data_IF_084238980992
#
_entry.id   IF_084238980992
#
_cell.length_a   1.000
_cell.length_b   1.000
_cell.length_c   1.000
_cell.angle_alpha   90.00
_cell.angle_beta   90.00
_cell.angle_gamma   90.00
#
_symmetry.space_group_name_H-M   'P 1'
#
loop_
_entity.id
_entity.type
_entity.pdbx_description
1 polymer ?
#
# COMPACT_ATOMS: atom_id res chain seq x y z
N UNK A 1 -45.73 5.52 -22.29
CA UNK A 1 -45.54 4.70 -20.77
C UNK A 1 -43.77 4.97 -20.76
N UNK A 2 -43.28 6.32 -20.40
CA UNK A 2 -41.68 6.48 -20.46
C UNK A 2 -40.87 5.34 -19.27
N UNK A 3 -40.61 4.63 -19.23
CA UNK A 3 -39.94 3.94 -18.63
C UNK A 3 -38.72 4.58 -18.24
N UNK A 4 -39.12 5.13 -16.78
CA UNK A 4 -38.18 5.78 -15.64
C UNK A 4 -36.79 4.64 -15.30
N UNK A 5 -35.43 4.77 -15.94
CA UNK A 5 -34.48 4.20 -15.90
C UNK A 5 -34.07 3.81 -14.41
N UNK A 6 -33.88 2.65 -13.83
CA UNK A 6 -34.20 2.02 -12.56
C UNK A 6 -32.62 2.69 -11.86
N UNK A 7 -32.74 3.32 -10.82
CA UNK A 7 -31.70 4.39 -9.95
C UNK A 7 -30.82 2.93 -9.83
N UNK A 8 -29.46 2.95 -9.92
CA UNK A 8 -28.63 2.00 -9.70
C UNK A 8 -28.37 1.66 -7.99
N UNK A 9 -29.06 0.36 -7.85
CA UNK A 9 -29.02 0.26 -6.07
C UNK A 9 -27.65 1.11 -5.49
N UNK A 10 -27.64 1.23 -4.24
CA UNK A 10 -26.37 1.10 -3.28
C UNK A 10 -25.51 0.50 -3.54
N UNK A 11 -24.22 0.92 -3.80
CA UNK A 11 -22.51 0.05 -4.30
C UNK A 11 -22.59 -0.89 -2.67
N UNK A 12 -22.39 -1.65 -2.43
CA UNK A 12 -22.00 -2.37 -1.48
C UNK A 12 -20.64 -3.03 -1.60
N UNK A 13 -19.73 -2.89 -0.49
CA UNK A 13 -18.72 -3.21 -0.06
C UNK A 13 -18.50 -4.33 1.01
N UNK A 14 -18.12 -5.38 0.66
CA UNK A 14 -17.99 -6.47 2.16
C UNK A 14 -16.49 -6.26 2.66
N UNK A 15 -16.13 -6.16 3.81
CA UNK A 15 -15.06 -6.26 4.37
C UNK A 15 -14.69 -7.59 5.20
N UNK A 16 -14.08 -8.29 4.26
CA UNK A 16 -12.97 -9.14 4.52
C UNK A 16 -11.82 -9.43 5.73
N UNK A 17 -11.73 -8.08 5.99
CA UNK A 17 -10.68 -8.62 7.34
C UNK A 17 -8.84 -7.82 6.35
N UNK A 18 -9.54 -7.46 5.35
CA UNK A 18 -7.73 -7.69 4.31
C UNK A 18 -6.55 -7.01 4.82
N UNK A 19 -5.90 -7.40 5.23
CA UNK A 19 -4.71 -6.60 5.57
C UNK A 19 -4.02 -5.90 5.02
N UNK A 20 -3.41 -4.46 5.02
CA UNK A 20 -2.76 -3.95 4.48
C UNK A 20 -1.24 -4.76 3.77
N UNK A 21 -0.90 -5.83 4.36
CA UNK A 21 0.26 -6.44 4.30
C UNK A 21 0.65 -7.10 3.09
N UNK A 22 -0.59 -7.79 2.63
CA UNK A 22 -1.26 -7.93 1.33
C UNK A 22 -1.02 -7.36 0.03
N UNK A 23 -0.70 -6.36 0.08
CA UNK A 23 -0.42 -5.00 -0.99
C UNK A 23 0.57 -5.00 -1.12
N UNK A 24 1.91 -5.38 -0.19
CA UNK A 24 2.66 -5.48 -0.35
C UNK A 24 4.27 -6.51 -0.69
N UNK A 25 3.33 -7.15 -1.91
CA UNK A 25 4.03 -8.17 -2.99
C UNK A 25 4.55 -7.23 -4.09
N UNK A 26 4.04 -6.28 -4.19
CA UNK A 26 4.66 -4.81 -5.13
C UNK A 26 4.23 -3.68 -4.88
N UNK A 27 5.52 -2.93 -4.61
CA UNK A 27 5.49 -2.04 -4.07
C UNK A 27 6.08 -0.86 -4.62
N UNK A 28 5.24 0.22 -5.61
CA UNK A 28 6.22 1.40 -6.31
C UNK A 28 6.97 2.72 -5.58
N UNK A 29 8.04 2.52 -5.71
CA UNK A 29 8.73 3.67 -4.66
C UNK A 29 9.54 4.37 -6.06
N UNK A 30 10.40 5.72 -4.92
CA UNK A 30 11.15 6.48 -5.77
C UNK A 30 12.47 6.01 -5.61
N UNK A 31 13.11 6.11 -6.74
CA UNK A 31 14.56 5.42 -6.97
C UNK A 31 15.56 6.42 -6.15
N UNK A 32 16.24 5.91 -5.57
CA UNK A 32 16.91 6.40 -4.83
C UNK A 32 18.26 7.06 -5.93
N UNK A 33 18.08 6.15 -7.36
CA UNK A 33 19.59 6.66 -8.46
C UNK A 33 18.82 7.93 -8.52
N UNK A 34 18.18 8.01 -9.45
CA UNK A 34 17.38 8.55 -10.73
C UNK A 34 16.01 9.65 -10.24
N UNK A 35 15.41 9.31 -9.14
CA UNK A 35 14.14 10.12 -9.08
C UNK A 35 12.59 9.52 -9.66
N UNK A 36 13.31 8.53 -11.07
CA UNK A 36 12.05 7.84 -11.10
C UNK A 36 11.16 6.76 -10.70
N UNK A 37 10.37 6.12 -11.21
CA UNK A 37 9.86 4.72 -10.83
C UNK A 37 11.12 3.26 -10.29
N UNK A 38 10.69 2.97 -9.33
CA UNK A 38 11.64 2.07 -8.71
C UNK A 38 10.35 0.75 -8.01
N UNK A 39 10.98 -0.60 -8.53
CA UNK A 39 9.90 -1.24 -7.75
C UNK A 39 10.47 -2.32 -6.44
N UNK A 40 10.15 -2.53 -5.48
CA UNK A 40 10.38 -3.46 -4.87
C UNK A 40 9.75 -4.66 -4.55
N UNK A 41 9.48 -5.92 -4.44
CA UNK A 41 9.11 -6.93 -4.77
C UNK A 41 9.84 -8.20 -3.69
N UNK A 42 9.35 -8.88 -2.96
CA UNK A 42 9.79 -10.31 -2.32
C UNK A 42 11.24 -10.88 -3.41
N UNK A 43 12.09 -11.36 -2.61
CA UNK A 43 13.28 -12.13 -3.34
C UNK A 43 12.60 -13.26 -4.30
N UNK A 44 12.62 -13.48 -5.58
CA UNK A 44 12.21 -14.73 -6.66
C UNK A 44 12.98 -15.74 -6.47
N UNK A 45 14.34 -15.77 -5.32
CA UNK A 45 15.07 -17.18 -4.74
C UNK A 45 14.62 -17.53 -3.73
N UNK A 46 13.43 -16.86 -2.90
CA UNK A 46 12.64 -17.37 -1.75
C UNK A 46 11.77 -17.85 -1.63
N UNK A 47 11.43 -19.25 -1.21
CA UNK A 47 9.95 -19.72 -1.63
C UNK A 47 8.69 -18.47 -0.87
N UNK A 48 8.00 -18.16 -1.35
CA UNK A 48 6.35 -17.29 -1.40
C UNK A 48 5.72 -17.51 0.16
N UNK A 49 6.16 -17.29 1.90
CA UNK A 49 5.47 -17.45 2.67
C UNK A 49 3.83 -17.50 2.38
N UNK A 50 3.10 -18.46 2.68
CA UNK A 50 1.58 -18.18 2.41
C UNK A 50 0.91 -17.99 3.98
N UNK A 51 1.73 -17.51 4.59
CA UNK A 51 1.33 -16.61 5.96
C UNK A 51 1.35 -14.99 5.63
N UNK A 52 0.35 -14.27 5.82
CA UNK A 52 0.36 -12.99 5.48
C UNK A 52 1.38 -12.46 6.40
N UNK A 53 1.38 -12.93 8.00
CA UNK A 53 2.25 -11.94 8.55
C UNK A 53 3.92 -12.22 8.24
N UNK A 54 3.80 -13.17 7.64
CA UNK A 54 5.49 -13.91 7.36
C UNK A 54 6.15 -12.84 6.07
N UNK A 55 5.02 -11.93 5.34
CA UNK A 55 5.27 -11.32 4.27
C UNK A 55 6.11 -9.91 4.92
N UNK A 56 5.98 -9.67 6.13
CA UNK A 56 6.29 -8.53 6.81
C UNK A 56 7.81 -8.75 6.64
N UNK A 57 8.92 -10.24 7.14
CA UNK A 57 10.44 -10.51 7.01
C UNK A 57 10.59 -11.28 6.15
N UNK A 58 9.83 -11.40 4.73
CA UNK A 58 10.30 -11.76 3.79
C UNK A 58 11.82 -10.62 2.91
N UNK A 59 12.89 -11.77 2.77
CA UNK A 59 13.77 -10.42 1.92
C UNK A 59 12.93 -9.61 0.86
N UNK A 60 13.78 -8.37 0.56
CA UNK A 60 12.98 -8.09 -0.81
C UNK A 60 14.01 -7.50 -1.89
N UNK A 61 13.62 -7.25 -2.83
CA UNK A 61 14.63 -6.56 -4.26
C UNK A 61 14.17 -5.47 -4.07
N UNK A 62 14.79 -4.45 -4.61
CA UNK A 62 14.32 -3.06 -5.58
C UNK A 62 15.32 -3.02 -6.58
N UNK A 63 14.43 -2.77 -7.84
CA UNK A 63 14.76 -2.67 -9.06
C UNK A 63 14.36 -1.59 -9.77
N UNK A 64 14.91 -0.87 -10.46
CA UNK A 64 14.25 0.20 -11.28
C UNK A 64 14.51 0.12 -12.63
N UNK A 65 13.89 -0.10 -13.75
CA UNK A 65 14.26 -0.26 -14.89
C UNK A 65 14.52 1.18 -15.50
N UNK A 66 14.44 2.25 -15.26
CA UNK A 66 15.15 2.95 -15.65
C UNK A 66 17.05 3.26 -15.60
N UNK A 67 17.27 3.18 -14.54
CA UNK A 67 18.46 3.19 -14.59
C UNK A 67 19.06 2.01 -14.16
N UNK A 68 18.60 1.12 -14.03
CA UNK A 68 19.02 -0.65 -13.46
C UNK A 68 19.54 -0.52 -12.17
N UNK A 69 19.53 0.68 -11.14
CA UNK A 69 19.74 0.70 -9.71
C UNK A 69 18.86 -0.67 -9.36
N UNK A 70 19.67 -1.49 -8.10
CA UNK A 70 19.43 -2.79 -7.89
C UNK A 70 19.45 -2.28 -6.19
N UNK A 71 19.16 -2.95 -5.34
CA UNK A 71 19.25 -2.88 -4.07
C UNK A 71 18.79 -4.57 -3.43
N UNK A 72 18.91 -4.93 -2.47
CA UNK A 72 18.59 -6.06 -1.70
C UNK A 72 18.52 -5.51 -0.04
N UNK A 73 17.48 -6.16 0.26
CA UNK A 73 16.78 -6.39 2.03
C UNK A 73 16.60 -7.22 2.69
N UNK A 74 17.16 -7.85 3.33
CA UNK A 74 16.86 -8.81 4.72
C UNK A 74 15.93 -8.38 5.68
N UNK A 75 15.21 -9.30 6.26
CA UNK A 75 14.64 -8.75 7.71
C UNK A 75 15.79 -8.33 8.81
N UNK A 76 15.60 -7.70 9.72
CA UNK A 76 17.15 -7.38 10.98
C UNK A 76 16.37 -8.33 11.52
N UNK A 77 17.93 -9.54 12.04
CA UNK A 77 17.90 -10.11 13.14
C UNK A 77 17.56 -9.27 14.61
N UNK A 78 17.29 -9.51 15.59
CA UNK A 78 17.48 -8.92 16.78
C UNK A 78 17.32 -10.24 17.47
N UNK A 79 18.48 -10.71 18.32
CA UNK A 79 18.75 -12.08 19.01
C UNK A 79 18.17 -12.90 18.33
N UNK A 80 17.32 -13.85 18.70
CA UNK A 80 16.42 -14.82 18.17
C UNK A 80 15.66 -15.07 17.52
N UNK A 81 15.31 -13.61 17.28
CA UNK A 81 14.05 -13.29 16.52
C UNK A 81 13.89 -12.17 14.84
N UNK A 82 13.49 -12.19 14.32
CA UNK A 82 13.12 -11.14 12.92
C UNK A 82 12.58 -10.43 13.32
N UNK A 83 13.03 -9.00 12.90
CA UNK A 83 11.93 -7.54 13.19
C UNK A 83 11.19 -7.49 11.61
N UNK A 84 9.72 -7.71 11.59
CA UNK A 84 9.18 -7.22 10.74
C UNK A 84 9.28 -6.18 10.06
N UNK A 85 8.96 -5.40 8.87
CA UNK A 85 8.86 -4.62 8.10
C UNK A 85 7.50 -3.58 8.90
N UNK A 86 6.55 -2.64 9.04
CA UNK A 86 5.83 -1.79 9.76
C UNK A 86 5.12 -1.33 8.39
N UNK A 87 3.92 -1.66 7.84
CA UNK A 87 3.43 -1.57 7.10
C UNK A 87 2.14 0.21 7.13
N UNK A 88 2.80 0.33 6.38
CA UNK A 88 1.31 1.60 6.63
C UNK A 88 2.52 2.97 6.30
N UNK A 89 2.05 4.41 5.97
CA UNK A 89 2.34 5.61 5.56
C UNK A 89 2.90 5.85 4.35
N UNK A 90 3.54 7.28 4.32
CA UNK A 90 3.99 7.64 2.71
C UNK A 90 5.20 7.20 2.59
N UNK A 91 6.08 6.09 3.37
CA UNK A 91 6.96 5.46 2.95
C UNK A 91 7.07 3.97 2.71
N UNK A 92 7.73 3.31 2.13
CA UNK A 92 8.00 1.79 1.61
C UNK A 92 8.32 1.43 2.87
N UNK A 93 7.85 -0.18 3.63
CA UNK A 93 8.50 -0.54 4.91
C UNK A 93 9.84 -1.51 4.86
N UNK A 94 10.46 -1.30 3.43
CA UNK A 94 11.08 -2.10 3.73
C UNK A 94 12.09 -1.50 3.43
N UNK A 95 12.79 -0.69 2.42
CA UNK A 95 13.85 0.48 2.26
C UNK A 95 13.86 1.51 2.56
N UNK A 96 12.36 2.53 3.12
CA UNK A 96 12.28 3.89 3.81
C UNK A 96 12.35 4.63 2.71
N UNK A 97 11.90 4.56 1.34
CA UNK A 97 12.33 4.82 0.26
C UNK A 97 10.34 5.84 0.10
N UNK A 98 10.63 6.96 -0.13
CA UNK A 98 9.20 7.36 -0.85
C UNK A 98 8.30 6.51 -1.76
N UNK A 99 7.09 6.55 -1.64
CA UNK A 99 5.73 5.57 -2.33
C UNK A 99 6.04 6.02 -3.82
N UNK A 100 5.86 5.86 -4.85
CA UNK A 100 5.50 6.44 -6.08
C UNK A 100 4.22 7.05 -6.13
N UNK A 101 3.67 6.21 -5.79
CA UNK A 101 2.01 6.47 -5.82
C UNK A 101 1.43 7.24 -4.62
N UNK A 102 1.69 8.95 -4.35
CA UNK A 102 1.26 9.46 -3.50
C UNK A 102 0.74 11.15 -4.46
N UNK A 103 -0.44 11.35 -4.17
CA UNK A 103 -1.04 12.47 -4.34
C UNK A 103 -1.38 13.71 -3.23
N UNK A 104 -1.24 14.81 -3.22
CA UNK A 104 -2.65 15.55 -2.61
C UNK A 104 -3.99 15.18 -2.69
N UNK A 105 -4.22 15.25 -1.67
CA UNK A 105 -6.00 15.29 -2.25
C UNK A 105 -7.01 15.46 -0.62
N UNK A 106 -7.41 16.34 -0.95
CA UNK A 106 -8.62 16.57 0.36
C UNK A 106 -7.71 18.23 1.18
N UNK A 107 -6.29 18.27 0.96
CA UNK A 107 -5.50 19.27 1.77
C UNK A 107 -4.64 17.92 2.36
N UNK A 108 -4.22 16.60 2.45
CA UNK A 108 -3.82 15.34 2.80
C UNK A 108 -3.18 15.01 1.71
N UNK A 109 -2.49 13.86 2.27
CA UNK A 109 -1.40 12.86 1.08
C UNK A 109 -2.95 11.66 0.76
N UNK A 110 -2.94 11.29 0.13
CA UNK A 110 -3.37 10.15 -0.64
C UNK A 110 -1.86 9.47 -0.93
N UNK A 111 -1.87 8.02 -0.95
CA UNK A 111 -0.79 6.96 -1.18
C UNK A 111 -1.07 5.37 -1.02
N UNK A 112 -1.05 4.79 -1.76
CA UNK A 112 -0.85 3.85 -2.32
C UNK A 112 0.42 2.41 -2.59
N UNK A 113 0.37 1.23 -2.65
CA UNK A 113 1.31 0.55 -2.81
C UNK A 113 1.83 0.20 -4.35
N UNK A 114 0.53 -0.16 -4.94
CA UNK A 114 0.31 -0.42 -6.03
C UNK A 114 -1.13 -0.43 -6.05
N UNK A 115 -1.51 -0.89 -7.87
CA UNK A 115 -2.81 -0.99 -8.55
C UNK A 115 -3.41 -1.75 -7.56
N UNK A 116 -3.26 -2.94 -7.30
CA UNK A 116 -4.44 -3.53 -6.61
C UNK A 116 -4.60 -2.99 -5.09
N UNK A 117 -4.08 -2.08 -4.65
CA UNK A 117 -4.28 -1.18 -3.63
C UNK A 117 -5.08 -0.34 -3.52
N UNK A 118 -5.00 0.42 -4.88
CA UNK A 118 -5.90 1.35 -5.59
C UNK A 118 -7.70 1.05 -5.69
N UNK A 119 -7.04 -0.61 -6.33
CA UNK A 119 -8.76 -0.83 -6.68
C UNK A 119 -9.18 -1.36 -5.31
N UNK A 120 -8.67 -1.50 -4.68
CA UNK A 120 -8.91 -2.06 -2.92
C UNK A 120 -9.71 -0.51 -2.57
N UNK A 121 -9.28 0.21 -2.22
CA UNK A 121 -9.37 1.49 -1.66
C UNK A 121 -10.53 2.31 -2.76
N UNK A 122 -10.57 2.30 -3.99
CA UNK A 122 -11.39 2.83 -4.79
C UNK A 122 -12.99 2.08 -4.75
N UNK A 123 -13.31 0.62 -4.29
CA UNK A 123 -14.15 -0.29 -4.07
C UNK A 123 -14.77 0.28 -2.46
N UNK A 124 -14.12 0.13 -1.80
CA UNK A 124 -14.14 0.73 -0.30
C UNK A 124 -14.64 2.22 -0.35
N UNK A 125 -13.81 3.40 -0.95
CA UNK A 125 -14.74 4.68 -1.14
C UNK A 125 -15.86 4.95 -1.81
N UNK A 126 -16.21 4.66 -2.89
CA UNK A 126 -17.68 4.10 -3.74
C UNK A 126 -18.40 3.78 -3.18
N UNK A 127 -18.11 2.62 -2.15
CA UNK A 127 -19.19 1.85 -1.67
C UNK A 127 -20.11 2.55 -0.80
N UNK A 128 -21.36 2.81 -1.10
CA UNK A 128 -22.08 3.79 0.26
C UNK A 128 -22.93 2.96 1.32
N UNK A 129 -22.75 1.68 0.82
CA UNK A 129 -23.24 0.46 2.41
C UNK A 129 -21.53 -0.44 2.67
N UNK A 130 -21.21 -0.23 3.68
CA UNK A 130 -19.75 -1.19 4.26
C UNK A 130 -20.47 -2.26 5.12
N UNK A 131 -20.65 -3.67 5.11
CA UNK A 131 -20.69 -4.41 5.89
C UNK A 131 -19.34 -5.06 6.04
N UNK A 132 -19.79 -5.05 7.73
CA UNK A 132 -18.17 -5.71 7.80
C UNK A 132 -18.31 -7.31 8.60
N UNK A 133 -17.47 -8.11 8.04
CA UNK A 133 -17.95 -9.21 8.38
C UNK A 133 -16.75 -10.59 9.26
N UNK A 134 -16.15 -9.44 9.74
CA UNK A 134 -14.68 -9.99 10.79
C UNK A 134 -14.27 -8.82 11.81
N UNK A 135 -14.15 -9.63 12.73
CA UNK A 135 -13.18 -8.62 14.11
C UNK A 135 -11.78 -7.41 13.28
N UNK A 136 -11.89 -6.11 13.97
CA UNK A 136 -11.23 -5.37 13.08
C UNK A 136 -9.71 -4.70 13.38
N UNK A 137 -9.14 -5.55 14.29
CA UNK A 137 -8.02 -5.81 14.80
C UNK A 137 -6.77 -5.94 14.19
N UNK A 138 -6.78 -6.45 12.77
CA UNK A 138 -5.77 -6.51 11.88
C UNK A 138 -6.04 -6.06 10.51
N UNK A 139 -7.24 -5.91 10.16
CA UNK A 139 -8.12 -5.09 8.70
C UNK A 139 -6.93 -3.87 8.40
N UNK A 140 -6.96 -3.38 7.33
CA UNK A 140 -7.05 -2.29 6.80
C UNK A 140 -8.01 -0.87 6.55
N UNK A 141 -9.51 -1.58 5.66
CA UNK A 141 -10.40 -0.21 5.90
C UNK A 141 -10.79 0.34 7.82
N UNK A 142 -10.98 -0.90 8.57
CA UNK A 142 -11.29 0.07 9.80
C UNK A 142 -10.33 1.31 9.92
N UNK A 143 -8.82 0.94 9.71
CA UNK A 143 -7.67 2.14 10.22
C UNK A 143 -7.47 2.86 9.17
N UNK A 144 -8.14 2.91 8.33
CA UNK A 144 -8.29 4.14 7.23
C UNK A 144 -8.36 5.52 8.75
N UNK A 145 -7.89 6.70 7.41
CA UNK A 145 -8.38 8.27 8.29
C UNK A 145 -9.71 8.09 7.83
N UNK A 146 -10.42 9.03 9.04
CA UNK A 146 -11.90 9.21 9.12
C UNK A 146 -11.89 10.32 7.69
N UNK A 147 -10.71 11.29 6.96
CA UNK A 147 -11.21 11.49 5.79
C UNK A 147 -11.45 10.77 4.16
N UNK A 148 -11.00 9.92 4.36
CA UNK A 148 -11.22 9.03 3.48
C UNK A 148 -12.14 8.54 3.80
N UNK A 149 -12.91 8.18 4.59
CA UNK A 149 -14.14 6.98 5.06
C UNK A 149 -15.85 8.69 4.85
N UNK A 150 -15.03 9.40 5.03
CA UNK A 150 -16.01 11.02 4.51
C UNK A 150 -16.68 10.84 3.59
N UNK A 151 -17.94 11.08 3.22
CA UNK A 151 -18.88 10.83 2.14
C UNK A 151 -19.02 12.21 1.54
N UNK A 152 -17.92 13.55 2.29
CA UNK A 152 -17.98 14.73 1.90
C UNK A 152 -16.66 15.04 0.93
N UNK A 153 -15.38 13.82 1.35
CA UNK A 153 -14.32 13.39 -0.24
C UNK A 153 -14.43 12.58 -0.66
N UNK A 154 -15.77 11.75 -1.01
CA UNK A 154 -15.57 10.80 -1.81
C UNK A 154 -15.10 10.96 -3.04
N UNK A 155 -15.75 11.87 -3.60
CA UNK A 155 -15.44 12.37 -5.23
C UNK A 155 -13.65 12.54 -5.24
N UNK A 156 -13.68 13.60 -4.58
CA UNK A 156 -12.03 13.77 -4.45
C UNK A 156 -10.98 12.65 -4.21
N UNK A 157 -11.66 12.27 -3.72
CA UNK A 157 -10.81 10.50 -2.93
C UNK A 157 -10.52 9.90 -4.52
N UNK A 158 -11.97 9.60 -4.91
CA UNK A 158 -12.03 8.39 -6.49
C UNK A 158 -11.07 9.06 -7.20
N UNK A 159 -11.36 10.78 -7.52
CA UNK A 159 -10.52 11.02 -8.24
C UNK A 159 -9.11 11.19 -8.04
N UNK A 160 -8.45 11.72 -6.84
CA UNK A 160 -7.13 11.11 -6.33
C UNK A 160 -6.44 9.76 -6.93
N UNK A 161 -7.61 8.76 -6.44
CA UNK A 161 -6.91 7.26 -6.69
C UNK A 161 -6.94 6.97 -8.09
N UNK A 162 -7.62 7.90 -9.15
CA UNK A 162 -7.90 7.50 -10.63
C UNK A 162 -6.48 8.10 -11.23
N UNK A 163 -6.19 9.28 -10.76
CA UNK A 163 -4.55 9.91 -10.96
C UNK A 163 -4.00 9.08 -10.15
N UNK A 164 -3.92 8.25 -8.84
CA UNK A 164 -2.95 7.54 -8.90
C UNK A 164 -2.68 6.27 -9.80
N UNK A 165 -3.75 5.63 -10.37
CA UNK A 165 -4.04 4.70 -11.70
C UNK A 165 -3.06 5.02 -12.73
N UNK A 166 -3.47 6.45 -12.99
CA UNK A 166 -2.63 6.87 -13.94
C UNK A 166 -0.85 6.93 -13.98
N UNK A 167 -0.93 7.65 -12.71
CA UNK A 167 0.79 7.49 -12.29
C UNK A 167 1.65 6.67 -12.19
N UNK A 168 0.82 5.26 -11.91
CA UNK A 168 1.44 3.60 -12.27
C UNK A 168 1.62 3.25 -13.20
N UNK A 169 1.12 4.23 -14.20
CA UNK A 169 1.29 3.62 -15.87
C UNK A 169 3.13 4.65 -16.27
N UNK A 170 3.24 5.85 -15.33
CA UNK A 170 4.62 6.29 -15.78
C UNK A 170 5.78 6.28 -14.74
N UNK A 171 6.63 6.28 -15.56
CA UNK A 171 8.02 5.93 -14.47
C UNK A 171 9.47 6.86 -14.47
N UNK A 172 9.07 8.03 -15.44
CA UNK A 172 10.35 8.63 -15.24
C UNK A 172 10.39 9.79 -14.52
N UNK A 173 11.66 10.00 -14.37
CA UNK A 173 11.74 11.17 -12.67
C UNK A 173 10.69 12.52 -12.95
N UNK A 174 10.62 13.18 -14.17
CA UNK A 174 9.59 14.32 -14.90
C UNK A 174 7.99 13.84 -14.13
N UNK A 175 7.73 12.47 -14.36
CA UNK A 175 6.13 12.09 -13.74
C UNK A 175 6.17 12.44 -12.11
N UNK A 176 7.03 12.16 -11.32
CA UNK A 176 6.66 12.40 -10.01
C UNK A 176 5.70 13.33 -9.75
N UNK A 177 5.34 13.04 -8.82
CA UNK A 177 4.05 14.22 -7.95
C UNK A 177 5.39 14.68 -7.39
N UNK A 178 5.06 15.68 -7.45
CA UNK A 178 5.06 16.43 -5.71
C UNK A 178 4.56 16.23 -4.20
N UNK A 179 4.31 15.27 -4.05
CA UNK A 179 3.58 14.23 -3.24
C UNK A 179 4.88 13.29 -2.58
N UNK A 180 5.44 12.83 -3.34
CA UNK A 180 5.80 11.68 -3.77
C UNK A 180 7.81 12.07 -2.38
N UNK A 181 7.39 12.96 -2.36
CA UNK A 181 9.34 12.95 -1.20
C UNK A 181 9.26 12.43 0.30
N UNK A 182 10.24 12.51 0.34
CA UNK A 182 10.65 12.06 2.39
C UNK A 182 9.97 12.62 3.14
N UNK A 183 8.83 12.71 3.67
CA UNK A 183 7.97 13.29 4.71
C UNK A 183 8.44 13.21 6.14
N UNK A 184 8.93 11.96 6.50
CA UNK A 184 9.05 12.02 7.94
C UNK A 184 7.74 11.53 8.37
N UNK A 185 6.69 11.03 8.18
CA UNK A 185 5.42 10.58 8.47
C UNK A 185 5.39 9.03 9.36
N UNK A 186 6.43 8.69 9.67
CA UNK A 186 6.49 7.22 9.85
C UNK A 186 6.02 6.98 10.64
N UNK A 187 4.94 5.39 10.48
CA UNK A 187 4.57 4.32 11.88
C UNK A 187 5.37 4.25 12.65
N UNK A 188 5.04 4.46 13.88
CA UNK A 188 5.76 4.25 15.17
C UNK A 188 6.34 2.41 15.25
N UNK A 189 7.36 1.72 15.30
CA UNK A 189 7.64 0.60 15.30
C UNK A 189 6.71 -0.32 16.67
N UNK A 190 5.42 -0.70 16.17
CA UNK A 190 5.01 -1.94 16.59
C UNK A 190 5.84 -2.76 16.29
N UNK A 191 6.57 -3.80 18.04
CA UNK A 191 7.63 -4.22 17.30
C UNK A 191 7.15 -5.86 17.12
N UNK A 192 6.75 -5.87 15.55
CA UNK A 192 6.13 -7.15 15.49
C UNK A 192 7.59 -8.10 15.32
N UNK A 193 7.87 -9.20 15.96
CA UNK A 193 8.99 -10.38 16.12
C UNK A 193 8.44 -11.83 15.51
N UNK A 194 8.94 -12.04 14.80
CA UNK A 194 9.17 -13.83 14.44
C UNK A 194 10.48 -14.57 14.68
N UNK A 195 10.04 -15.42 15.88
CA UNK A 195 11.16 -15.85 16.24
C UNK A 195 10.87 -17.72 15.11
N UNK A 196 12.19 -17.54 14.83
CA UNK A 196 12.44 -19.20 13.79
C UNK A 196 12.40 -20.31 14.94
N UNK A 197 11.90 -21.35 15.22
CA UNK A 197 12.00 -22.24 16.08
C UNK A 197 13.00 -23.28 15.66
N UNK A 198 14.34 -23.07 16.77
CA UNK A 198 15.08 -24.06 16.40
C UNK A 198 14.95 -25.29 15.96
N UNK A 199 15.84 -26.23 15.26
CA UNK A 199 15.87 -27.64 15.01
C UNK A 199 16.00 -28.24 16.69
N UNK A 200 14.97 -28.69 17.28
CA UNK A 200 15.11 -29.28 18.25
C UNK A 200 15.82 -30.52 18.16
#
# INVERSE_FOLDING_TARGET
MSSEPARPGPVRHDDHGTWLVRFTDRVHVVCPRCGGRALVVPRPDVEPSKHFGALLFQPRRLSCAGCGAVAERTAVQRGAGLVGAVPGGTEDPFFRRPLWLQTRCAGRILWAYNEEHIDALAAYVAATQRRRHTSPTMAMFPRLPLWMKSANHRDTVLAGLAALRDLARRAAPTDRSDAAHERGDRPRHHGSMLFRGGPY
#
